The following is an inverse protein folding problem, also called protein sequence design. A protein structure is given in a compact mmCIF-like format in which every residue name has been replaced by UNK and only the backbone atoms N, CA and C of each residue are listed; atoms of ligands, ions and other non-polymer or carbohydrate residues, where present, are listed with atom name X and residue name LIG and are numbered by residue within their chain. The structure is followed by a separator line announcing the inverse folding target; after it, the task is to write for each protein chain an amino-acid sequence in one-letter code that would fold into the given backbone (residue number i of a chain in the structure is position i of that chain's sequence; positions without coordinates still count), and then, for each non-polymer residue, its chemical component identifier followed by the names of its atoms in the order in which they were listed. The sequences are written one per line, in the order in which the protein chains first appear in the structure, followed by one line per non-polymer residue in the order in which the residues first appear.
data_IF_669022173627
#
_entry.id   IF_669022173627
#
_cell.length_a   1.000
_cell.length_b   1.000
_cell.length_c   1.000
_cell.angle_alpha   90.00
_cell.angle_beta   90.00
_cell.angle_gamma   90.00
#
_symmetry.space_group_name_H-M   'P 1'
#
loop_
_entity.id
_entity.type
_entity.pdbx_description
1 polymer ?
#
# COMPACT_ATOMS: atom_id res chain seq x y z
N UNK A 1 0.79 1.12 -21.42
CA UNK A 1 0.01 2.60 -21.05
C UNK A 1 0.00 2.59 -19.62
N UNK A 2 -0.04 3.62 -18.90
CA UNK A 2 -0.38 3.88 -17.04
C UNK A 2 -0.86 5.54 -17.97
N UNK A 3 -1.53 5.62 -16.60
CA UNK A 3 -2.58 6.42 -16.27
C UNK A 3 -1.55 7.12 -15.31
N UNK A 4 -1.96 9.33 -15.60
CA UNK A 4 -1.31 9.84 -14.82
C UNK A 4 -2.44 10.21 -13.21
N UNK A 5 -2.20 9.94 -12.07
CA UNK A 5 -3.78 10.61 -11.62
C UNK A 5 -2.80 11.36 -10.10
N UNK A 6 -3.24 12.85 -10.42
CA UNK A 6 -2.43 13.62 -9.44
C UNK A 6 -3.00 13.39 -8.08
N UNK A 7 -2.37 13.78 -7.21
CA UNK A 7 -2.98 13.65 -5.29
C UNK A 7 -3.07 15.25 -5.01
N UNK A 8 -4.31 15.97 -4.78
CA UNK A 8 -4.61 16.79 -4.24
C UNK A 8 -4.57 16.77 -2.86
N UNK A 9 -3.93 17.32 -1.88
CA UNK A 9 -3.61 17.40 -0.57
C UNK A 9 -4.89 18.74 0.09
N UNK A 10 -5.82 17.91 1.17
CA UNK A 10 -6.61 18.69 2.07
C UNK A 10 -6.73 18.43 3.18
N UNK A 11 -5.84 19.39 3.58
CA UNK A 11 -4.75 19.14 5.62
C UNK A 11 -6.09 20.08 6.21
N UNK A 12 -6.60 19.58 7.27
CA UNK A 12 -7.25 20.39 8.64
C UNK A 12 -6.13 20.39 10.08
N UNK A 13 -6.23 21.26 10.62
CA UNK A 13 -5.07 21.23 11.50
C UNK A 13 -5.85 21.26 12.54
N UNK A 14 -5.30 19.89 13.48
CA UNK A 14 -5.59 19.55 14.91
C UNK A 14 -4.89 20.14 15.79
N UNK A 15 -5.32 20.78 16.79
CA UNK A 15 -4.77 21.92 17.61
C UNK A 15 -4.24 20.39 18.72
N UNK A 16 -3.79 20.57 19.95
CA UNK A 16 -3.41 20.10 21.17
C UNK A 16 -3.81 20.91 22.10
N UNK A 17 -4.11 20.41 23.11
CA UNK A 17 -4.88 20.99 24.11
C UNK A 17 -4.07 22.01 25.25
N UNK A 18 -4.03 23.39 25.46
CA UNK A 18 -3.04 23.50 26.22
C UNK A 18 -1.78 23.83 26.29
N UNK A 19 -1.24 23.36 24.84
CA UNK A 19 0.31 23.59 24.25
C UNK A 19 -0.23 23.96 22.92
N UNK A 20 1.51 24.40 22.42
CA UNK A 20 1.72 25.15 20.70
C UNK A 20 1.87 23.85 19.97
N UNK A 21 1.23 22.71 19.67
CA UNK A 21 1.48 22.17 18.92
C UNK A 21 -0.05 21.87 17.65
N UNK A 22 0.42 21.90 16.58
CA UNK A 22 -0.50 21.26 15.65
C UNK A 22 -0.36 20.46 15.05
N UNK A 23 -0.93 18.74 15.02
CA UNK A 23 -0.92 18.30 14.00
C UNK A 23 -1.65 18.36 12.63
N UNK A 24 -1.46 17.67 11.77
CA UNK A 24 -2.15 17.72 10.35
C UNK A 24 -3.33 16.13 10.05
N UNK A 25 -4.50 16.70 9.96
CA UNK A 25 -4.93 15.36 9.10
C UNK A 25 -5.37 15.28 7.70
N UNK A 26 -4.32 14.61 7.20
CA UNK A 26 -4.11 14.84 5.51
C UNK A 26 -5.34 14.24 4.77
N UNK A 27 -5.75 14.74 4.43
CA UNK A 27 -6.90 13.85 2.88
C UNK A 27 -6.52 14.11 1.37
N UNK A 28 -6.54 12.94 0.83
CA UNK A 28 -6.56 13.10 -0.78
C UNK A 28 -7.54 13.27 -1.59
N UNK A 29 -7.71 14.13 -3.01
CA UNK A 29 -8.47 13.95 -3.74
C UNK A 29 -7.76 13.89 -4.88
N UNK A 30 -8.48 12.84 -5.89
CA UNK A 30 -7.54 12.27 -7.20
C UNK A 30 -8.28 13.45 -8.17
N UNK A 31 -7.74 13.55 -8.76
CA UNK A 31 -7.94 14.59 -10.32
C UNK A 31 -6.74 13.84 -11.59
N UNK A 32 -7.19 14.14 -12.50
CA UNK A 32 -6.66 14.27 -13.66
C UNK A 32 -5.73 14.79 -13.58
N UNK A 33 -4.71 14.52 -14.42
CA UNK A 33 -3.56 16.04 -15.01
C UNK A 33 -4.15 16.79 -15.80
N UNK A 34 -5.13 16.29 -16.44
CA UNK A 34 -5.73 17.40 -18.24
C UNK A 34 -6.83 17.00 -17.75
N UNK A 35 -7.92 17.71 -17.90
CA UNK A 35 -9.78 17.85 -17.42
C UNK A 35 -10.48 17.45 -19.08
N UNK A 36 -9.77 17.34 -19.64
CA UNK A 36 -10.30 17.07 -21.36
C UNK A 36 -9.05 16.91 -22.09
N UNK A 37 -9.32 15.74 -23.32
CA UNK A 37 -8.49 15.49 -24.40
C UNK A 37 -8.76 16.18 -25.76
N UNK A 38 -8.53 17.10 -26.30
CA UNK A 38 -8.68 18.23 -27.36
C UNK A 38 -8.91 16.99 -28.40
N UNK A 39 -7.35 16.55 -28.73
CA UNK A 39 -7.20 15.57 -29.57
C UNK A 39 -8.05 14.37 -29.95
N UNK A 40 -8.83 13.63 -28.45
CA UNK A 40 -9.85 12.63 -28.64
C UNK A 40 -11.02 12.92 -29.13
N UNK A 41 -11.29 14.85 -28.90
CA UNK A 41 -12.82 15.37 -28.96
C UNK A 41 -12.78 15.39 -30.42
N UNK A 42 -11.58 15.89 -31.30
CA UNK A 42 -11.76 16.38 -32.64
C UNK A 42 -11.80 15.34 -33.33
N UNK A 43 -11.32 13.93 -32.88
CA UNK A 43 -11.61 12.98 -33.91
C UNK A 43 -12.90 12.31 -33.69
N UNK A 44 -14.12 13.41 -32.65
CA UNK A 44 -15.43 12.99 -32.50
C UNK A 44 -15.71 11.39 -31.67
N UNK A 45 -14.58 11.67 -31.00
CA UNK A 45 -14.83 11.24 -29.64
C UNK A 45 -15.48 11.98 -28.44
N UNK A 46 -16.55 12.52 -28.10
CA UNK A 46 -16.54 13.02 -27.49
C UNK A 46 -16.90 13.01 -26.04
N UNK A 47 -16.87 11.77 -25.60
CA UNK A 47 -17.14 11.13 -24.83
C UNK A 47 -15.58 10.37 -23.95
N UNK A 48 -14.99 10.04 -24.68
CA UNK A 48 -13.52 9.48 -24.44
C UNK A 48 -12.92 10.57 -24.48
N UNK A 49 -13.03 11.50 -24.91
CA UNK A 49 -12.16 13.20 -24.24
C UNK A 49 -12.50 13.79 -22.58
N UNK A 50 -13.10 13.26 -21.96
CA UNK A 50 -13.33 12.97 -20.93
C UNK A 50 -13.17 11.64 -19.87
N UNK A 51 -13.06 10.64 -20.33
CA UNK A 51 -12.73 9.50 -20.07
C UNK A 51 -11.63 9.49 -18.48
N UNK A 52 -11.00 10.13 -18.86
CA UNK A 52 -9.61 10.07 -18.27
C UNK A 52 -9.79 11.09 -16.98
N UNK A 53 -10.44 11.87 -17.04
CA UNK A 53 -10.81 12.80 -15.80
C UNK A 53 -11.90 12.15 -14.85
N UNK A 54 -12.98 11.47 -15.98
CA UNK A 54 -14.13 10.63 -14.70
C UNK A 54 -13.15 9.61 -14.07
N UNK A 55 -12.36 9.08 -14.91
CA UNK A 55 -12.09 7.91 -14.02
C UNK A 55 -10.93 8.23 -13.02
N UNK A 56 -10.21 9.28 -13.07
CA UNK A 56 -9.28 9.65 -12.57
C UNK A 56 -9.99 10.12 -10.96
N UNK A 57 -10.80 10.66 -11.08
CA UNK A 57 -11.63 11.49 -10.15
C UNK A 57 -12.46 10.67 -9.32
N UNK A 58 -13.29 9.21 -9.91
CA UNK A 58 -13.89 8.26 -9.56
C UNK A 58 -12.72 7.70 -8.49
N UNK A 59 -11.86 7.18 -8.59
CA UNK A 59 -11.19 6.99 -7.18
C UNK A 59 -11.04 7.56 -5.63
N UNK A 60 -11.71 8.84 -6.06
CA UNK A 60 -11.47 9.36 -4.26
C UNK A 60 -13.53 9.90 -4.26
N UNK A 61 -14.23 9.39 -5.28
CA UNK A 61 -15.92 10.06 -4.71
C UNK A 61 -16.41 9.59 -3.86
N UNK A 62 -16.43 7.95 -4.14
CA UNK A 62 -17.18 7.65 -2.44
C UNK A 62 -16.15 6.82 -2.12
N UNK A 63 -15.88 6.76 -0.87
CA UNK A 63 -15.21 5.39 0.23
C UNK A 63 -15.98 4.14 0.56
N UNK A 64 -15.12 3.15 0.12
CA UNK A 64 -15.72 1.96 0.61
C UNK A 64 -16.92 1.62 -0.74
N UNK A 65 -16.55 1.52 -2.34
CA UNK A 65 -17.71 1.21 -2.96
C UNK A 65 -17.94 -0.66 -2.83
N UNK A 66 -19.16 -0.75 -3.37
CA UNK A 66 -19.30 -2.56 -3.47
C UNK A 66 -18.57 -3.28 -4.12
N UNK A 67 -18.05 -4.05 -3.34
CA UNK A 67 -16.76 -4.97 -3.87
C UNK A 67 -17.21 -6.75 -4.02
N UNK A 68 -18.80 -6.75 -4.20
CA UNK A 68 -19.72 -7.67 -4.52
C UNK A 68 -18.45 -8.20 -6.31
N UNK A 69 -18.90 -7.25 -7.41
CA UNK A 69 -18.39 -7.55 -8.72
C UNK A 69 -17.05 -6.65 -8.80
N UNK A 70 -16.04 -7.06 -9.97
CA UNK A 70 -14.56 -7.48 -9.84
C UNK A 70 -14.54 -6.12 -10.23
N UNK A 71 -15.28 -5.13 -10.69
CA UNK A 71 -14.94 -3.65 -10.91
C UNK A 71 -14.73 -2.92 -9.97
N UNK A 72 -16.07 -3.02 -8.47
CA UNK A 72 -15.97 -2.67 -7.25
C UNK A 72 -14.31 -3.15 -6.59
N UNK A 73 -14.05 -4.48 -6.80
CA UNK A 73 -12.73 -4.43 -6.28
C UNK A 73 -11.50 -4.18 -7.13
N UNK A 74 -11.56 -3.79 -8.30
CA UNK A 74 -10.95 -2.76 -8.68
C UNK A 74 -10.63 -1.51 -8.42
N UNK A 75 -11.55 -0.81 -7.92
CA UNK A 75 -11.92 0.50 -7.84
C UNK A 75 -11.10 0.39 -5.89
N UNK A 76 -11.55 -0.46 -5.28
CA UNK A 76 -10.83 -0.58 -4.09
C UNK A 76 -9.35 -0.72 -3.90
N UNK A 77 -8.64 -1.30 -4.48
CA UNK A 77 -7.72 -1.71 -5.04
C UNK A 77 -6.81 -0.53 -5.22
N UNK A 78 -7.75 0.08 -6.25
CA UNK A 78 -6.94 1.09 -7.10
C UNK A 78 -7.14 2.46 -5.76
N UNK A 79 -8.28 3.36 -5.20
CA UNK A 79 -8.22 3.85 -3.81
C UNK A 79 -6.88 3.54 -3.06
N UNK A 80 -6.89 2.09 -2.47
CA UNK A 80 -5.55 2.04 -1.57
C UNK A 80 -4.39 2.28 -2.53
N UNK A 81 -3.73 2.15 -3.40
CA UNK A 81 -2.99 2.32 -4.09
C UNK A 81 -2.83 3.82 -4.28
N UNK A 82 -3.79 4.11 -4.55
CA UNK A 82 -3.25 6.28 -4.58
C UNK A 82 -3.44 6.93 -3.11
N UNK A 83 -4.27 6.52 -2.27
CA UNK A 83 -3.84 7.19 -0.98
C UNK A 83 -2.26 6.77 -0.43
N UNK A 84 -2.16 5.56 -0.19
CA UNK A 84 -0.51 5.09 0.14
C UNK A 84 0.80 5.44 -1.03
N UNK A 85 0.10 5.61 -1.87
CA UNK A 85 1.54 6.35 -2.76
C UNK A 85 1.22 7.67 -2.84
N UNK A 86 0.19 8.00 -2.94
CA UNK A 86 0.18 9.83 -2.78
C UNK A 86 0.95 10.38 -1.00
N UNK A 87 0.56 9.63 0.07
CA UNK A 87 1.17 9.74 1.35
C UNK A 87 2.97 9.35 1.42
N UNK A 88 2.99 8.27 0.27
CA UNK A 88 4.62 8.07 0.48
C UNK A 88 5.50 9.23 -0.21
N UNK A 89 4.80 9.21 -1.22
CA UNK A 89 5.36 10.36 -2.10
C UNK A 89 5.53 12.15 -1.75
N UNK A 90 4.64 11.98 -0.83
CA UNK A 90 4.66 13.30 0.18
C UNK A 90 5.74 13.43 0.81
N UNK A 91 6.25 12.47 1.94
CA UNK A 91 7.13 11.99 2.50
C UNK A 91 8.32 12.17 2.08
N UNK A 92 8.71 11.77 0.49
CA UNK A 92 9.73 11.91 0.18
C UNK A 92 10.37 13.04 0.04
N UNK A 93 8.99 13.86 -1.01
CA UNK A 93 8.58 15.68 -1.15
C UNK A 93 9.34 16.11 0.30
N UNK A 94 8.79 15.97 1.28
CA UNK A 94 9.23 16.41 2.48
C UNK A 94 10.92 16.22 2.78
N UNK A 95 11.38 14.92 2.67
CA UNK A 95 12.46 15.06 2.61
C UNK A 95 13.52 15.80 1.49
N UNK A 96 13.08 15.43 0.86
CA UNK A 96 14.28 16.26 -0.32
C UNK A 96 13.81 17.90 -0.29
N UNK A 97 12.77 18.32 0.66
CA UNK A 97 13.00 19.47 0.97
C UNK A 97 13.68 20.37 2.18
N UNK A 98 14.22 19.16 3.42
CA UNK A 98 14.74 19.19 3.65
C UNK A 98 16.04 18.76 3.94
N UNK A 99 16.77 18.50 3.02
CA UNK A 99 17.77 18.11 2.14
C UNK A 99 18.50 16.70 3.19
N UNK A 100 17.08 15.99 3.64
CA UNK A 100 17.81 14.73 4.53
C UNK A 100 18.20 13.75 3.51
N UNK A 101 19.15 13.21 3.49
CA UNK A 101 19.47 11.44 2.53
C UNK A 101 18.85 11.04 2.54
N UNK A 102 18.21 10.18 1.61
CA UNK A 102 17.14 8.85 1.51
C UNK A 102 17.57 7.85 2.43
N UNK A 103 18.44 7.23 2.48
CA UNK A 103 18.77 6.20 3.49
C UNK A 103 18.63 6.52 5.13
N UNK A 104 18.24 7.91 5.36
CA UNK A 104 17.57 8.13 6.34
C UNK A 104 16.03 8.38 6.92
N UNK A 105 15.71 8.25 6.17
CA UNK A 105 13.97 8.39 5.71
C UNK A 105 13.04 7.76 7.03
N UNK A 106 13.90 6.97 7.54
CA UNK A 106 13.11 5.86 8.40
C UNK A 106 13.39 6.80 10.29
N UNK A 107 14.56 7.68 9.86
CA UNK A 107 14.69 8.20 11.15
C UNK A 107 13.81 9.50 10.83
N UNK A 108 13.18 10.16 9.65
CA UNK A 108 12.14 11.29 10.23
C UNK A 108 10.78 10.37 9.87
N UNK A 109 10.49 9.79 9.23
CA UNK A 109 9.21 9.06 8.48
C UNK A 109 8.62 7.71 10.07
N UNK A 110 7.79 7.40 10.82
CA UNK A 110 7.12 6.43 11.22
C UNK A 110 5.40 6.03 10.59
N UNK A 111 5.22 5.30 9.99
CA UNK A 111 3.97 4.69 9.50
C UNK A 111 3.06 3.89 10.16
N UNK A 112 2.28 3.85 10.83
CA UNK A 112 1.42 3.04 11.19
C UNK A 112 0.40 2.80 10.19
N UNK A 113 0.79 1.46 9.82
CA UNK A 113 -0.70 1.06 9.22
C UNK A 113 -1.38 0.23 9.99
N UNK A 114 -2.55 0.87 10.04
CA UNK A 114 -4.11 0.22 10.47
C UNK A 114 -4.79 -0.52 9.80
N UNK A 115 -4.92 -1.35 10.16
CA UNK A 115 -5.38 -2.52 9.51
C UNK A 115 -4.44 -2.95 7.92
N UNK A 116 -4.95 -4.10 7.46
CA UNK A 116 -4.29 -4.30 6.08
C UNK A 116 -4.85 -3.31 4.74
N UNK A 117 -5.61 -2.17 5.18
CA UNK A 117 -5.86 -1.42 3.94
C UNK A 117 -4.79 -0.60 3.27
N UNK A 118 -3.84 -0.20 4.11
CA UNK A 118 -2.31 0.42 3.88
C UNK A 118 -1.46 -0.53 3.74
N UNK A 119 -1.83 -1.86 3.57
CA UNK A 119 -0.46 -2.87 3.62
C UNK A 119 0.53 -2.69 2.18
N UNK A 120 -0.12 -2.18 1.10
CA UNK A 120 0.72 -1.49 -0.01
C UNK A 120 1.50 -1.07 0.45
N UNK A 121 1.56 -0.22 1.13
CA UNK A 121 2.83 0.46 1.60
C UNK A 121 4.40 -0.17 1.38
N UNK A 122 4.58 -1.15 1.66
CA UNK A 122 5.35 -2.38 1.70
C UNK A 122 5.99 -2.51 0.78
N UNK A 123 5.03 -2.44 -0.67
CA UNK A 123 5.46 -2.86 -1.85
C UNK A 123 5.84 -1.53 -3.13
N UNK A 124 5.19 -0.69 -2.24
CA UNK A 124 5.16 0.80 -3.14
C UNK A 124 6.33 1.99 -2.25
N UNK A 125 6.83 1.26 -1.13
CA UNK A 125 7.85 2.32 -0.45
C UNK A 125 8.57 1.44 -1.16
N UNK A 126 9.04 0.02 -1.18
CA UNK A 126 9.65 -0.45 -1.93
C UNK A 126 10.34 0.20 -3.47
N UNK A 127 8.96 0.08 -4.02
CA UNK A 127 8.72 1.07 -5.55
C UNK A 127 10.09 2.24 -5.29
N UNK A 128 9.53 2.71 -4.88
CA UNK A 128 10.04 4.18 -4.95
C UNK A 128 11.29 4.09 -3.85
N UNK A 129 11.73 3.60 -3.49
CA UNK A 129 12.97 3.48 -2.97
C UNK A 129 14.33 2.46 -4.17
N UNK A 130 13.23 1.64 -4.97
CA UNK A 130 14.48 0.95 -5.68
C UNK A 130 14.22 1.23 -7.19
N UNK A 131 13.34 1.63 -7.46
CA UNK A 131 13.08 2.32 -8.99
C UNK A 131 13.17 3.22 -9.45
N UNK A 132 12.77 4.70 -8.27
CA UNK A 132 12.60 6.16 -9.13
C UNK A 132 13.99 6.27 -7.78
N UNK A 133 14.63 5.78 -6.70
CA UNK A 133 15.80 6.39 -6.17
C UNK A 133 16.76 5.66 -5.89
N UNK A 134 16.71 4.73 -6.78
CA UNK A 134 17.62 3.81 -7.26
C UNK A 134 18.35 3.58 -5.93
N UNK A 135 17.79 3.18 -4.55
CA UNK A 135 18.45 2.67 -3.85
C UNK A 135 18.60 1.14 -3.72
N UNK A 136 19.65 0.59 -2.97
CA UNK A 136 19.72 -1.34 -3.29
C UNK A 136 19.06 -1.90 -2.61
N UNK A 137 18.26 -2.89 -2.85
CA UNK A 137 17.37 -3.77 -2.37
C UNK A 137 17.42 -3.92 -1.47
N UNK A 138 18.63 -4.83 -0.27
CA UNK A 138 18.71 -4.69 0.62
C UNK A 138 18.74 -3.62 2.02
N UNK A 139 19.03 -2.51 0.95
CA UNK A 139 19.17 -0.93 1.96
C UNK A 139 17.73 -0.82 1.87
N UNK A 140 17.02 -0.62 0.86
CA UNK A 140 15.59 -0.04 0.98
C UNK A 140 14.77 -1.19 1.75
N UNK A 141 14.89 -2.39 1.51
CA UNK A 141 14.40 -3.57 2.57
C UNK A 141 14.05 -3.34 4.26
N UNK A 142 15.38 -2.76 4.51
CA UNK A 142 15.93 -2.09 5.69
C UNK A 142 14.98 -0.42 5.98
N UNK A 143 14.97 0.28 5.41
CA UNK A 143 14.51 1.39 5.30
C UNK A 143 13.53 0.65 5.54
N UNK A 144 12.41 0.33 4.49
CA UNK A 144 10.63 -0.35 4.35
C UNK A 144 10.34 -0.37 5.85
N UNK A 145 11.15 -1.73 6.59
CA UNK A 145 10.86 -2.24 7.77
C UNK A 145 11.00 -1.53 9.34
N UNK A 146 11.90 -0.83 8.99
CA UNK A 146 12.03 0.28 9.96
C UNK A 146 10.97 1.37 9.88
N UNK A 147 10.70 2.03 8.58
CA UNK A 147 9.44 3.07 8.45
C UNK A 147 7.92 2.20 8.68
N UNK A 148 8.02 1.15 8.63
CA UNK A 148 6.36 0.93 8.90
C UNK A 148 6.47 -0.16 10.06
N UNK A 149 4.89 0.09 10.44
CA UNK A 149 4.65 -0.62 11.79
C UNK A 149 3.18 -0.93 11.67
N UNK A 150 2.82 -2.66 11.89
CA UNK A 150 1.02 -2.97 11.20
C UNK A 150 0.53 -3.06 13.05
N UNK A 151 -1.03 -2.23 12.66
CA UNK A 151 -1.65 -2.64 14.06
C UNK A 151 -3.24 -3.27 13.40
N UNK A 152 -3.13 -4.43 13.54
CA UNK A 152 -4.56 -5.78 13.24
C UNK A 152 -5.38 -5.40 13.75
N UNK A 153 -6.80 -5.52 13.40
CA UNK A 153 -8.03 -5.00 13.80
C UNK A 153 -8.71 -6.23 14.27
N UNK A 154 -8.51 -7.04 13.29
CA UNK A 154 -9.43 -8.18 13.24
C UNK A 154 -8.67 -9.68 13.36
N UNK A 155 -9.05 -11.29 13.46
CA UNK A 155 -8.39 -12.36 12.98
C UNK A 155 -9.65 -13.10 12.30
N UNK A 156 -10.54 -12.48 12.07
CA UNK A 156 -11.67 -13.54 11.64
C UNK A 156 -11.28 -13.44 9.82
N UNK A 157 -11.15 -15.10 9.19
CA UNK A 157 -10.75 -15.12 8.26
C UNK A 157 -11.55 -13.94 6.87
N UNK A 158 -12.42 -14.23 7.11
CA UNK A 158 -13.38 -13.22 5.73
C UNK A 158 -12.95 -11.86 6.11
N UNK A 159 -12.43 -11.23 6.80
CA UNK A 159 -11.91 -9.98 6.99
C UNK A 159 -10.77 -9.63 6.71
N UNK A 160 -9.42 -10.69 6.79
CA UNK A 160 -8.67 -10.49 6.34
C UNK A 160 -7.94 -10.88 4.46
N UNK A 161 -7.88 -9.38 4.57
CA UNK A 161 -7.71 -9.26 3.06
C UNK A 161 -7.22 -9.68 2.19
N UNK A 162 -7.96 -10.39 0.83
CA UNK A 162 -6.86 -11.25 -0.11
C UNK A 162 -7.21 -10.37 -1.57
N UNK A 163 -6.19 -10.66 -2.50
CA UNK A 163 -6.46 -9.58 -3.75
C UNK A 163 -6.05 -11.00 -4.72
N UNK A 164 -6.88 -11.27 -5.19
CA UNK A 164 -6.87 -11.96 -6.49
C UNK A 164 -5.46 -11.83 -7.51
N UNK A 165 -4.45 -12.57 -7.70
CA UNK A 165 -3.77 -12.05 -8.64
C UNK A 165 -3.40 -11.81 -10.30
N UNK A 166 -5.02 -12.02 -10.35
CA UNK A 166 -5.14 -11.87 -12.13
C UNK A 166 -5.81 -10.34 -11.91
N UNK A 167 -6.50 -9.86 -10.74
CA UNK A 167 -6.62 -8.31 -10.79
C UNK A 167 -5.47 -7.48 -10.45
N UNK A 168 -5.00 -7.91 -9.14
CA UNK A 168 -3.33 -7.98 -8.89
C UNK A 168 -2.55 -7.41 -10.19
N UNK A 169 -2.30 -8.29 -10.81
CA UNK A 169 -1.42 -8.41 -11.89
C UNK A 169 -1.87 -7.39 -13.23
N UNK A 170 -3.26 -7.16 -13.07
CA UNK A 170 -3.64 -6.11 -14.17
C UNK A 170 -3.39 -4.78 -13.62
N UNK A 171 -3.60 -4.35 -12.34
CA UNK A 171 -3.79 -3.05 -11.86
C UNK A 171 -2.22 -2.53 -11.52
N UNK A 172 -1.72 -3.25 -10.66
CA UNK A 172 -0.18 -2.86 -10.35
C UNK A 172 0.56 -4.34 -10.35
N UNK A 173 1.61 -4.30 -11.54
CA UNK A 173 2.43 -5.15 -11.93
C UNK A 173 3.47 -5.53 -11.53
N UNK A 174 3.83 -4.19 -11.33
CA UNK A 174 5.88 -3.54 -9.99
C UNK A 174 5.53 -4.13 -8.92
N UNK A 175 4.45 -3.95 -8.38
CA UNK A 175 4.21 -4.42 -7.05
C UNK A 175 4.17 -5.55 -7.04
N UNK A 176 3.34 -6.48 -7.72
CA UNK A 176 3.57 -7.96 -7.60
C UNK A 176 4.78 -8.46 -7.37
N UNK A 177 5.53 -7.92 -8.66
CA UNK A 177 7.16 -8.55 -8.77
C UNK A 177 7.12 -8.30 -7.69
N UNK A 178 7.23 -7.17 -6.89
CA UNK A 178 8.61 -6.85 -5.60
C UNK A 178 8.33 -7.88 -4.48
N UNK A 179 6.62 -7.88 -4.14
CA UNK A 179 5.66 -8.67 -3.49
C UNK A 179 6.29 -10.37 -3.44
N UNK A 180 6.64 -10.85 -5.00
CA UNK A 180 7.27 -12.21 -5.56
C UNK A 180 8.36 -12.21 -5.03
N UNK A 181 9.44 -11.19 -4.97
CA UNK A 181 10.92 -10.84 -4.60
C UNK A 181 11.08 -11.27 -3.09
N UNK A 182 10.13 -10.50 -2.39
CA UNK A 182 10.05 -10.25 -0.62
C UNK A 182 9.71 -11.78 -0.30
N UNK A 183 8.87 -12.27 -0.92
CA UNK A 183 8.36 -13.56 -0.63
C UNK A 183 9.41 -14.25 -0.78
N UNK A 184 9.93 -14.65 -1.79
CA UNK A 184 10.97 -15.84 -1.93
C UNK A 184 12.13 -15.09 -0.37
N UNK A 185 12.64 -14.17 -0.57
CA UNK A 185 13.54 -14.08 0.13
C UNK A 185 13.15 -14.36 1.62
N UNK A 186 12.03 -14.13 1.81
CA UNK A 186 11.25 -14.28 3.44
C UNK A 186 11.43 -15.82 3.65
N UNK A 187 10.55 -16.63 2.56
CA UNK A 187 10.24 -18.31 2.70
C UNK A 187 11.71 -18.58 2.68
N UNK A 188 13.12 -18.14 2.21
CA UNK A 188 14.24 -18.99 2.38
C UNK A 188 15.00 -18.30 3.71
N UNK A 189 14.62 -17.79 4.18
CA UNK A 189 15.07 -17.52 5.68
C UNK A 189 14.24 -18.82 6.42
N UNK A 190 12.92 -18.85 6.48
CA UNK A 190 12.15 -19.49 7.35
C UNK A 190 12.65 -20.66 6.83
N UNK A 191 12.51 -20.95 5.76
CA UNK A 191 13.19 -22.31 5.16
C UNK A 191 14.27 -23.01 5.94
N UNK A 192 15.06 -22.12 5.88
CA UNK A 192 16.68 -22.41 6.64
C UNK A 192 16.36 -22.44 8.59
N UNK A 193 15.47 -21.34 9.27
CA UNK A 193 15.19 -21.49 10.24
C UNK A 193 14.20 -22.97 10.76
N UNK A 194 13.67 -23.38 9.81
CA UNK A 194 12.68 -24.18 9.85
C UNK A 194 12.63 -25.68 9.30
N UNK A 195 13.62 -26.11 9.60
CA UNK A 195 14.36 -26.91 8.28
C UNK A 195 13.08 -28.58 8.18
N UNK A 196 12.13 -29.19 7.03
CA UNK A 196 11.52 -29.93 7.28
C UNK A 196 9.99 -29.88 7.62
N UNK A 197 9.97 -28.25 7.54
CA UNK A 197 8.41 -28.01 7.85
C UNK A 197 7.83 -27.17 6.47
N UNK A 198 7.74 -28.10 5.40
CA UNK A 198 6.77 -27.21 4.72
C UNK A 198 5.58 -26.42 4.85
N UNK A 199 4.53 -27.11 5.71
CA UNK A 199 3.21 -26.41 5.98
C UNK A 199 3.29 -25.27 6.11
N UNK A 200 4.74 -25.02 7.14
CA UNK A 200 4.65 -23.68 7.58
C UNK A 200 5.61 -22.71 6.82
N UNK A 201 6.34 -23.19 5.44
CA UNK A 201 6.66 -22.53 4.78
C UNK A 201 5.36 -22.04 3.67
N UNK A 202 4.16 -22.94 3.24
CA UNK A 202 2.82 -22.29 2.63
C UNK A 202 2.09 -21.75 4.10
N UNK A 203 1.91 -21.84 5.21
CA UNK A 203 1.04 -20.61 5.65
C UNK A 203 1.86 -19.38 5.76
N UNK A 204 2.79 -19.04 5.78
CA UNK A 204 3.73 -18.21 6.02
C UNK A 204 3.57 -17.24 4.39
N UNK A 205 3.70 -17.88 3.62
CA UNK A 205 3.87 -17.10 1.72
C UNK A 205 2.93 -16.10 2.12
N UNK A 206 3.16 -14.86 1.48
CA UNK A 206 2.87 -14.01 1.40
C UNK A 206 1.22 -14.35 -0.20
N UNK A 207 1.52 -15.18 -0.66
CA UNK A 207 0.80 -15.63 -1.52
C UNK A 207 -0.11 -17.15 -1.23
N UNK A 208 -0.93 -17.33 -1.27
CA UNK A 208 -2.10 -17.88 -1.16
C UNK A 208 -2.08 -18.84 -2.19
N UNK A 209 -1.61 -19.92 -2.40
CA UNK A 209 -1.44 -20.99 -3.86
C UNK A 209 -2.61 -21.75 -3.84
N UNK A 210 -3.43 -22.50 -2.73
CA UNK A 210 -5.05 -23.18 -2.72
C UNK A 210 -5.70 -22.33 -3.48
N UNK A 211 -6.13 -23.06 -4.23
CA UNK A 211 -7.93 -22.71 -4.34
C UNK A 211 -7.53 -21.14 -5.69
N UNK A 212 -8.38 -20.26 -5.38
CA UNK A 212 -7.61 -18.95 -6.22
C UNK A 212 -6.60 -18.03 -5.64
N UNK A 213 -6.16 -18.12 -6.42
CA UNK A 213 -4.81 -17.44 -6.09
C UNK A 213 -4.69 -15.78 -5.72
N UNK A 214 -3.79 -15.39 -4.19
CA UNK A 214 -4.10 -14.39 -3.69
C UNK A 214 -2.99 -13.60 -3.29
N UNK A 215 -2.85 -12.28 -3.01
CA UNK A 215 -1.77 -11.94 -2.03
C UNK A 215 -2.26 -11.42 -0.70
N UNK A 216 -1.58 -12.34 0.23
CA UNK A 216 -2.47 -12.17 1.51
C UNK A 216 -1.54 -10.57 2.19
N UNK A 217 -2.63 -9.81 2.09
CA UNK A 217 -2.23 -8.28 2.71
C UNK A 217 -1.79 -8.55 4.28
N UNK A 218 -2.46 -9.17 4.94
CA UNK A 218 -2.04 -9.25 6.41
C UNK A 218 -0.51 -9.77 6.85
N UNK A 219 -0.18 -11.04 6.10
CA UNK A 219 1.40 -11.69 5.57
C UNK A 219 2.02 -10.69 5.49
N UNK A 220 1.71 -9.89 4.37
CA UNK A 220 2.39 -8.35 3.38
C UNK A 220 2.78 -7.26 4.77
N UNK A 221 1.91 -7.17 5.58
CA UNK A 221 2.04 -5.94 6.34
C UNK A 221 2.66 -6.42 7.42
N UNK A 222 2.52 -7.63 7.83
CA UNK A 222 3.79 -8.35 8.92
C UNK A 222 4.84 -8.43 9.05
N UNK A 223 5.46 -9.22 7.71
CA UNK A 223 6.88 -8.57 7.08
C UNK A 223 7.51 -7.63 6.66
N UNK A 224 6.37 -7.17 5.91
CA UNK A 224 6.71 -5.45 5.97
C UNK A 224 7.22 -4.72 7.34
N UNK A 225 6.95 -4.94 8.30
CA UNK A 225 6.69 -3.87 9.56
C UNK A 225 7.78 -4.91 10.26
N UNK A 226 8.52 -3.38 11.16
CA UNK A 226 9.35 -3.89 12.38
C UNK A 226 8.34 -4.14 13.82
N UNK A 227 6.74 -3.39 13.95
CA UNK A 227 6.75 -3.79 15.67
C UNK A 227 5.02 -4.14 14.82
N UNK A 228 4.26 -5.13 15.62
CA UNK A 228 3.38 -5.41 15.10
C UNK A 228 2.13 -5.78 16.69
N UNK A 229 0.68 -4.75 16.29
CA UNK A 229 -0.08 -4.93 17.50
C UNK A 229 -1.44 -5.57 16.91
N UNK A 230 -1.94 -5.91 18.11
CA UNK A 230 -3.45 -5.65 18.20
C UNK A 230 -4.22 -5.06 18.98
N UNK A 231 -5.32 -4.44 18.59
CA UNK A 231 -6.31 -3.19 19.27
C UNK A 231 -6.53 -3.42 21.00
N UNK A 232 -5.90 -4.79 21.31
CA UNK A 232 -5.83 -5.23 22.74
C UNK A 232 -4.96 -5.87 23.05
N UNK A 233 -5.06 -6.42 24.27
CA UNK A 233 -3.88 -7.41 24.90
C UNK A 233 -3.75 -8.75 24.56
N UNK A 234 -5.07 -9.33 25.07
CA UNK A 234 -5.57 -10.40 24.48
C UNK A 234 -5.58 -10.25 22.93
N UNK A 235 -5.86 -9.67 22.03
CA UNK A 235 -5.98 -9.58 20.50
C UNK A 235 -4.60 -9.67 20.18
N UNK A 236 -3.39 -9.00 20.44
CA UNK A 236 -2.12 -9.19 20.55
C UNK A 236 -2.05 -10.31 20.29
N UNK A 237 -1.94 -10.93 21.68
CA UNK A 237 -1.73 -12.60 21.74
C UNK A 237 -1.92 -13.18 20.38
N UNK A 238 -3.37 -12.74 20.34
CA UNK A 238 -4.00 -13.85 19.33
C UNK A 238 -3.20 -13.99 17.94
N UNK A 239 -2.92 -12.27 17.56
CA UNK A 239 -2.16 -11.86 16.42
C UNK A 239 -1.05 -12.79 16.27
N UNK A 240 -0.42 -12.86 17.35
CA UNK A 240 1.13 -14.29 17.56
C UNK A 240 0.91 -15.19 17.74
N UNK A 241 -0.01 -15.76 17.69
CA UNK A 241 -0.61 -17.31 17.55
C UNK A 241 -0.92 -17.65 15.86
N UNK A 242 -1.71 -16.89 15.37
CA UNK A 242 -2.91 -17.28 14.73
C UNK A 242 -2.45 -16.77 13.27
N UNK A 243 -1.85 -15.48 13.22
CA UNK A 243 -1.74 -14.66 12.18
C UNK A 243 0.26 -14.82 11.85
#
# INVERSE_FOLDING_TARGET
PHKEVLGIPYDTPILGYLNNTANTLRLWRAEAPESFDFGVFNRGDYYGAVDHKISSENITKVLYPNDEAIEGKALRLEQQFFLVSASLQDMFRILDRQNIPVERFHEKFAAQMNDTHPALAVCELMRLLVDERHVPWDTAWEITQKSLAYTNHTLLPEALEQWPLALFSRLLPRHLEIIYEINDRFLEQVRVRYLGDPERVGRLSLINESGHRAVRMANLACVGSHAINGVAAMHSELVRTDL
#
